data_IF_599046213137
#
_entry.id   IF_599046213137
#
_cell.length_a   1.000
_cell.length_b   1.000
_cell.length_c   1.000
_cell.angle_alpha   90.00
_cell.angle_beta   90.00
_cell.angle_gamma   90.00
#
_symmetry.space_group_name_H-M   'P 1'
#
loop_
_entity.id
_entity.type
_entity.pdbx_description
1 polymer ?
#
# COMPACT_ATOMS: atom_id res chain seq x y z
N UNK A 1 26.55 15.78 -6.29
CA UNK A 1 25.32 14.20 -6.36
C UNK A 1 26.52 13.38 -4.99
N UNK A 2 27.47 13.32 -4.72
CA UNK A 2 28.70 12.45 -4.03
C UNK A 2 28.69 13.64 -1.89
N UNK A 3 28.12 14.84 -2.34
CA UNK A 3 28.24 15.09 -1.15
C UNK A 3 26.61 15.37 -0.88
N UNK A 4 25.72 15.23 -1.73
CA UNK A 4 24.26 15.59 -0.88
C UNK A 4 24.22 13.55 -0.16
N UNK A 5 24.65 12.57 -0.90
CA UNK A 5 24.91 11.22 -0.33
C UNK A 5 25.34 11.24 0.84
N UNK A 6 26.92 12.38 1.36
CA UNK A 6 27.35 12.36 2.25
C UNK A 6 26.67 13.04 3.36
N UNK A 7 25.96 14.56 2.98
CA UNK A 7 24.61 14.88 3.65
C UNK A 7 23.71 14.14 4.68
N UNK A 8 23.49 13.22 3.59
CA UNK A 8 21.84 12.44 3.98
C UNK A 8 23.01 11.14 5.01
N UNK A 9 23.49 10.89 4.91
CA UNK A 9 24.09 9.78 5.65
C UNK A 9 24.11 10.47 6.95
N UNK A 10 25.26 11.80 6.91
CA UNK A 10 25.51 12.17 8.33
C UNK A 10 23.76 12.55 8.98
N UNK A 11 23.11 13.02 8.45
CA UNK A 11 21.77 13.36 8.94
C UNK A 11 21.52 11.98 9.66
N UNK A 12 21.32 10.74 8.71
CA UNK A 12 20.35 10.00 9.05
C UNK A 12 21.22 9.33 10.30
N UNK A 13 22.81 9.59 10.52
CA UNK A 13 23.41 8.77 11.53
C UNK A 13 23.09 9.71 12.47
N UNK A 14 23.05 10.76 12.74
CA UNK A 14 22.77 11.98 13.78
C UNK A 14 20.97 11.32 14.62
N UNK A 15 20.39 10.94 13.36
CA UNK A 15 18.57 10.52 13.94
C UNK A 15 18.96 9.55 14.41
N UNK A 16 19.78 8.57 14.04
CA UNK A 16 19.44 7.11 14.59
C UNK A 16 20.50 7.17 16.06
N UNK A 17 21.31 8.15 16.19
CA UNK A 17 22.04 8.33 17.40
C UNK A 17 20.87 8.93 18.64
N UNK A 18 20.15 9.93 17.85
CA UNK A 18 19.42 10.78 18.70
C UNK A 18 18.07 9.83 18.77
N UNK A 19 17.79 9.00 18.16
CA UNK A 19 16.68 7.98 18.59
C UNK A 19 16.91 7.21 19.46
N UNK A 20 17.83 6.55 19.24
CA UNK A 20 18.64 5.41 20.28
C UNK A 20 18.70 6.01 22.19
N UNK A 21 19.15 7.60 22.14
CA UNK A 21 19.22 8.04 23.04
C UNK A 21 18.21 8.51 23.56
N UNK A 22 17.01 8.77 22.96
CA UNK A 22 15.53 8.80 23.50
C UNK A 22 14.87 7.73 24.13
N UNK A 23 15.24 6.53 23.24
CA UNK A 23 14.54 5.06 23.95
C UNK A 23 15.38 4.82 24.97
N UNK A 24 16.67 4.50 24.73
CA UNK A 24 17.64 3.76 25.81
C UNK A 24 17.34 4.65 27.12
N UNK A 25 18.43 5.85 26.78
CA UNK A 25 18.09 6.60 28.20
C UNK A 25 17.31 7.67 28.58
N UNK A 26 16.31 8.01 27.91
CA UNK A 26 15.09 8.96 27.91
C UNK A 26 14.23 8.03 28.55
N UNK A 27 13.85 6.91 28.27
CA UNK A 27 13.32 5.45 28.14
C UNK A 27 11.66 5.78 27.73
N UNK A 28 11.47 6.44 26.68
CA UNK A 28 10.56 7.56 25.73
C UNK A 28 9.81 5.73 25.23
N UNK A 29 8.13 6.16 25.44
CA UNK A 29 7.49 4.82 24.67
C UNK A 29 7.30 4.68 23.26
N UNK A 30 7.45 4.47 22.74
CA UNK A 30 7.03 4.04 20.96
C UNK A 30 5.96 4.74 20.67
N UNK A 31 4.87 5.56 21.48
CA UNK A 31 4.00 6.08 21.13
C UNK A 31 4.58 7.21 20.85
N UNK A 32 5.73 7.91 22.09
CA UNK A 32 6.16 9.12 21.74
C UNK A 32 6.84 9.48 20.39
N UNK A 33 7.60 8.32 20.17
CA UNK A 33 8.65 8.55 19.32
C UNK A 33 8.14 8.26 17.48
N UNK A 34 6.94 7.81 18.00
CA UNK A 34 7.08 6.39 16.51
C UNK A 34 6.58 7.86 15.18
N UNK A 35 5.58 8.15 15.43
CA UNK A 35 5.40 9.43 14.45
C UNK A 35 6.70 10.24 14.04
N UNK A 36 7.43 10.87 14.51
CA UNK A 36 8.78 11.65 14.16
C UNK A 36 9.59 10.86 13.79
N UNK A 37 9.72 9.63 14.42
CA UNK A 37 10.74 8.50 13.66
C UNK A 37 9.95 8.34 12.12
N UNK A 38 9.03 7.84 12.01
CA UNK A 38 8.49 7.22 11.12
C UNK A 38 8.35 8.24 9.61
N UNK A 39 7.71 9.79 10.14
CA UNK A 39 8.02 10.40 9.34
C UNK A 39 9.18 11.06 8.69
N UNK A 40 10.33 11.09 9.44
CA UNK A 40 11.82 11.09 8.83
C UNK A 40 12.12 10.29 8.18
N UNK A 41 11.93 9.22 8.60
CA UNK A 41 12.63 8.13 7.54
C UNK A 41 11.89 8.00 6.28
N UNK A 42 10.21 8.13 6.41
CA UNK A 42 9.34 8.13 5.54
C UNK A 42 9.82 9.05 3.99
N UNK A 43 9.84 10.48 4.88
CA UNK A 43 10.26 11.85 4.05
C UNK A 43 11.75 10.73 3.26
N UNK A 44 13.00 10.84 4.02
CA UNK A 44 14.33 9.95 3.31
C UNK A 44 13.83 9.28 2.36
N UNK A 45 12.89 8.33 2.07
CA UNK A 45 13.07 7.77 1.32
C UNK A 45 11.96 8.07 -0.29
N UNK A 46 11.22 8.84 0.50
CA UNK A 46 10.41 10.08 -0.79
C UNK A 46 11.88 10.72 -1.49
N UNK A 47 12.57 11.16 -1.11
CA UNK A 47 14.41 11.32 -1.35
C UNK A 47 15.05 10.38 -2.22
N UNK A 48 15.10 9.36 -1.38
CA UNK A 48 15.57 8.24 -2.47
C UNK A 48 15.12 7.16 -3.21
N UNK A 49 13.92 7.05 -2.76
CA UNK A 49 13.05 6.14 -4.06
C UNK A 49 12.24 7.13 -5.19
N UNK A 50 12.97 7.48 -6.55
CA UNK A 50 12.07 8.32 -7.24
C UNK A 50 10.75 8.04 -7.57
N UNK A 51 10.22 9.52 -7.82
CA UNK A 51 8.43 8.79 -8.07
C UNK A 51 8.60 7.98 -9.58
N UNK A 52 7.84 7.19 -9.32
CA UNK A 52 7.32 6.04 -10.07
C UNK A 52 8.28 4.96 -10.08
N UNK A 53 9.00 5.11 -8.84
CA UNK A 53 10.19 3.64 -9.01
C UNK A 53 9.60 2.74 -7.93
N UNK A 54 8.30 2.80 -7.55
CA UNK A 54 8.13 1.66 -6.74
C UNK A 54 6.95 1.18 -7.71
N UNK A 55 7.19 -0.30 -7.81
CA UNK A 55 6.06 -1.04 -8.47
C UNK A 55 4.63 -0.57 -8.59
N UNK A 56 4.39 -0.74 -10.08
CA UNK A 56 2.85 -0.37 -10.17
C UNK A 56 2.27 1.34 -10.12
N UNK A 57 3.51 1.65 -9.83
CA UNK A 57 2.87 3.44 -9.16
C UNK A 57 2.57 4.58 -10.30
N UNK A 58 3.37 4.13 -10.97
CA UNK A 58 2.74 4.83 -12.37
C UNK A 58 0.92 5.05 -12.52
N UNK A 59 0.43 3.33 -12.65
CA UNK A 59 -0.90 3.14 -12.40
C UNK A 59 -1.76 3.33 -11.62
N UNK A 60 -1.00 3.36 -9.96
CA UNK A 60 -1.94 4.41 -8.61
C UNK A 60 -1.63 5.71 -9.01
N UNK A 61 -0.93 6.39 -9.74
CA UNK A 61 -0.87 7.76 -9.82
C UNK A 61 -2.04 8.07 -10.63
N UNK A 62 -2.51 6.88 -11.43
CA UNK A 62 -3.57 7.68 -12.64
C UNK A 62 -4.69 7.27 -12.22
N UNK A 63 -4.67 6.16 -11.04
CA UNK A 63 -6.02 6.03 -10.40
C UNK A 63 -6.39 7.04 -9.34
N UNK A 64 -5.11 7.64 -9.09
CA UNK A 64 -5.24 9.01 -8.31
C UNK A 64 -5.59 9.97 -8.49
N UNK A 65 -5.26 10.19 -9.71
CA UNK A 65 -5.61 11.62 -10.66
C UNK A 65 -6.88 11.47 -11.00
N UNK A 66 -7.76 10.24 -11.58
CA UNK A 66 -8.96 10.23 -12.01
C UNK A 66 -9.82 10.79 -10.66
N UNK A 67 -9.62 10.33 -9.18
CA UNK A 67 -10.06 10.67 -8.33
C UNK A 67 -9.83 11.80 -8.29
N UNK A 68 -8.61 12.49 -8.31
CA UNK A 68 -8.42 13.70 -8.06
C UNK A 68 -9.11 15.04 -9.13
N UNK A 69 -9.45 14.22 -9.93
CA UNK A 69 -10.18 15.15 -11.53
C UNK A 69 -12.08 15.17 -10.65
N UNK A 70 -12.43 13.91 -10.30
CA UNK A 70 -13.90 14.11 -9.43
C UNK A 70 -13.92 15.27 -8.15
N UNK A 71 -12.69 14.88 -7.57
CA UNK A 71 -12.81 16.13 -7.03
C UNK A 71 -12.46 17.82 -6.94
N UNK A 72 -12.43 17.77 -8.12
CA UNK A 72 -11.67 19.11 -8.89
C UNK A 72 -12.82 19.59 -9.25
N UNK A 73 -14.01 18.76 -10.41
CA UNK A 73 -15.00 18.75 -11.03
C UNK A 73 -14.59 18.91 -12.59
N UNK A 74 -13.29 18.23 -12.73
CA UNK A 74 -12.77 18.72 -13.93
C UNK A 74 -13.76 16.94 -14.11
N UNK A 75 -14.21 17.38 -16.28
CA UNK A 75 -14.79 16.11 -16.57
C UNK A 75 -14.04 14.78 -17.04
N UNK A 76 -14.29 13.75 -16.23
CA UNK A 76 -13.55 12.41 -17.06
C UNK A 76 -14.37 12.32 -18.02
N UNK A 77 -13.53 12.05 -19.43
CA UNK A 77 -14.38 11.54 -20.32
C UNK A 77 -14.60 9.99 -19.63
N UNK A 78 -15.91 9.58 -19.34
CA UNK A 78 -16.49 7.78 -19.18
C UNK A 78 -16.41 7.38 -21.11
N UNK A 79 -15.24 7.42 -21.55
CA UNK A 79 -15.48 6.83 -22.54
C UNK A 79 -15.17 5.23 -22.68
N UNK A 80 -15.23 4.63 -23.44
CA UNK A 80 -15.53 2.87 -22.75
C UNK A 80 -13.84 2.54 -23.53
N UNK A 81 -12.73 3.58 -23.43
CA UNK A 81 -11.21 3.50 -23.77
C UNK A 81 -10.59 4.22 -22.81
N UNK A 82 -10.79 3.92 -21.03
CA UNK A 82 -9.65 4.48 -20.17
C UNK A 82 -9.16 5.23 -20.35
N UNK A 83 -9.79 6.81 -20.32
CA UNK A 83 -8.99 7.62 -20.86
C UNK A 83 -9.30 8.96 -19.59
N UNK A 84 -7.92 9.54 -19.12
CA UNK A 84 -8.22 10.68 -18.00
C UNK A 84 -7.30 11.67 -18.59
N UNK A 85 -8.19 12.89 -18.09
CA UNK A 85 -7.68 14.31 -18.36
C UNK A 85 -6.39 14.34 -17.17
N UNK A 86 -4.95 15.01 -17.83
CA UNK A 86 -4.08 15.53 -17.05
C UNK A 86 -3.51 16.79 -17.45
N UNK A 87 -2.99 17.36 -16.13
CA UNK A 87 -1.83 18.67 -16.98
C UNK A 87 -0.88 18.28 -17.92
N UNK A 88 -0.90 19.10 -18.96
CA UNK A 88 0.46 18.66 -19.83
C UNK A 88 1.58 18.42 -19.04
N UNK A 89 2.15 19.18 -18.74
CA UNK A 89 3.09 19.37 -17.38
C UNK A 89 3.23 18.44 -16.61
N UNK A 90 2.15 17.04 -15.97
CA UNK A 90 2.02 16.32 -15.18
C UNK A 90 2.54 15.07 -16.44
N UNK A 91 2.08 14.67 -16.93
CA UNK A 91 1.88 13.94 -18.40
C UNK A 91 3.06 13.77 -18.64
N UNK A 92 3.80 15.24 -19.06
CA UNK A 92 5.66 14.84 -19.30
C UNK A 92 6.07 14.28 -17.98
N UNK A 93 6.16 14.64 -17.26
CA UNK A 93 7.05 14.34 -16.23
C UNK A 93 6.45 12.58 -15.99
N UNK A 94 5.73 12.51 -16.41
CA UNK A 94 4.64 10.74 -16.05
C UNK A 94 5.96 9.84 -17.16
N UNK A 95 5.62 10.24 -18.37
CA UNK A 95 6.29 9.78 -19.56
C UNK A 95 8.29 9.87 -19.50
N UNK A 96 8.39 10.62 -18.79
CA UNK A 96 9.72 10.91 -18.84
C UNK A 96 10.58 10.03 -17.59
N UNK A 97 9.46 9.60 -16.41
CA UNK A 97 9.74 9.04 -15.54
C UNK A 97 9.85 7.56 -15.85
N UNK A 98 9.14 6.97 -16.98
CA UNK A 98 8.46 5.98 -17.60
C UNK A 98 9.57 5.26 -18.23
N UNK A 99 10.10 6.45 -19.10
CA UNK A 99 11.52 5.94 -20.33
C UNK A 99 12.68 5.91 -19.47
N UNK A 100 12.52 6.12 -18.32
CA UNK A 100 14.06 6.03 -17.74
C UNK A 100 14.67 6.84 -17.65
N UNK A 101 14.88 8.16 -16.58
CA UNK A 101 15.58 9.39 -16.57
C UNK A 101 17.02 9.41 -15.95
N UNK A 102 17.74 9.44 -16.06
CA UNK A 102 19.64 9.41 -15.38
C UNK A 102 19.11 10.23 -14.35
N UNK A 103 19.88 9.57 -12.95
CA UNK A 103 19.77 9.60 -11.72
C UNK A 103 20.09 11.16 -11.28
N UNK A 104 20.89 11.26 -12.28
CA UNK A 104 21.10 13.35 -12.11
C UNK A 104 20.42 14.65 -12.27
N UNK A 105 19.70 13.80 -13.47
CA UNK A 105 18.55 14.21 -14.21
C UNK A 105 17.41 14.47 -12.83
N UNK A 106 16.94 13.33 -12.66
CA UNK A 106 15.65 12.95 -11.76
C UNK A 106 16.45 14.10 -10.48
N UNK A 107 17.62 14.23 -9.54
CA UNK A 107 17.81 15.22 -8.39
C UNK A 107 17.53 16.57 -8.99
N UNK A 108 18.10 17.03 -9.94
CA UNK A 108 17.52 18.51 -10.32
C UNK A 108 16.25 18.49 -10.95
N UNK A 109 15.67 17.64 -10.98
CA UNK A 109 13.85 18.30 -11.11
C UNK A 109 13.25 18.31 -9.82
N UNK A 110 14.18 17.94 -9.05
CA UNK A 110 13.67 17.22 -7.09
C UNK A 110 14.03 18.95 -6.84
N UNK A 111 15.02 19.20 -6.86
CA UNK A 111 15.89 20.55 -6.59
C UNK A 111 15.26 21.89 -7.10
N UNK A 112 14.84 21.57 -8.50
CA UNK A 112 14.06 22.63 -9.23
C UNK A 112 12.20 22.42 -9.32
N UNK A 113 12.24 21.57 -8.32
CA UNK A 113 10.52 21.52 -7.68
C UNK A 113 9.70 22.33 -7.46
N UNK A 114 9.59 23.61 -6.74
CA UNK A 114 9.85 24.75 -6.02
C UNK A 114 9.10 25.63 -6.95
N UNK A 115 9.63 25.16 -8.55
CA UNK A 115 8.84 26.33 -9.35
C UNK A 115 7.27 25.82 -9.34
N UNK A 116 6.52 27.18 -10.35
CA UNK A 116 5.31 26.88 -10.56
C UNK A 116 4.96 26.17 -11.75
N UNK A 117 4.16 25.18 -11.72
CA UNK A 117 3.73 24.51 -13.38
C UNK A 117 3.88 25.81 -14.52
N UNK A 118 4.41 25.17 -15.55
CA UNK A 118 4.17 26.37 -16.77
C UNK A 118 3.00 25.77 -17.91
N UNK A 119 2.81 24.98 -17.56
CA UNK A 119 1.66 24.39 -18.65
C UNK A 119 0.62 23.25 -17.87
N UNK A 120 -0.17 24.17 -17.26
CA UNK A 120 -1.49 23.41 -17.09
C UNK A 120 -2.63 22.73 -17.80
N UNK A 121 -2.58 23.63 -19.15
CA UNK A 121 -3.50 22.93 -20.16
C UNK A 121 -3.81 21.10 -19.80
N UNK A 122 -4.93 20.95 -19.94
CA UNK A 122 -5.38 19.32 -19.72
C UNK A 122 -5.45 18.68 -21.19
N UNK A 123 -4.78 18.02 -20.98
CA UNK A 123 -4.42 16.97 -22.21
C UNK A 123 -5.05 15.58 -22.13
N UNK A 124 -5.89 14.64 -22.87
CA UNK A 124 -6.60 13.34 -22.45
C UNK A 124 -5.26 12.52 -23.08
N UNK A 125 -5.38 11.11 -21.87
CA UNK A 125 -4.63 10.20 -21.87
C UNK A 125 -4.86 9.33 -22.20
N UNK A 126 -4.79 8.17 -22.18
CA UNK A 126 -5.00 6.72 -22.10
C UNK A 126 -4.38 6.42 -21.08
N UNK A 127 -5.18 5.95 -20.13
CA UNK A 127 -4.98 4.86 -19.21
C UNK A 127 -5.29 3.70 -18.49
N UNK A 128 -4.25 3.06 -17.72
CA UNK A 128 -5.01 1.34 -17.45
C UNK A 128 -5.70 1.50 -16.04
N UNK A 129 -6.69 1.60 -16.10
CA UNK A 129 -7.81 1.10 -15.07
C UNK A 129 -7.24 0.23 -14.26
N UNK A 130 -7.35 0.95 -12.87
CA UNK A 130 -6.58 -0.49 -11.60
C UNK A 130 -7.99 -1.38 -11.48
N UNK A 131 -8.15 -2.68 -11.91
CA UNK A 131 -8.80 -3.24 -11.88
C UNK A 131 -10.37 -3.13 -10.65
N UNK A 132 -11.08 -3.32 -10.48
CA UNK A 132 -12.47 -2.88 -9.94
C UNK A 132 -12.04 -3.72 -8.70
N UNK A 133 -11.77 -4.29 -8.22
CA UNK A 133 -11.23 -4.86 -7.02
C UNK A 133 -10.41 -4.14 -5.87
N UNK A 134 -10.46 -2.80 -5.76
CA UNK A 134 -9.59 -2.21 -5.14
C UNK A 134 -10.31 -0.96 -5.15
N UNK A 135 -11.17 -0.43 -3.72
CA UNK A 135 -12.11 0.91 -3.71
C UNK A 135 -11.35 1.88 -3.95
N UNK A 136 -12.11 2.64 -4.08
CA UNK A 136 -11.35 4.36 -5.05
C UNK A 136 -11.03 4.83 -3.65
N UNK A 137 -11.76 4.66 -2.20
CA UNK A 137 -11.42 5.37 -1.43
C UNK A 137 -9.74 5.05 -0.44
N UNK A 138 -9.35 4.29 -1.28
CA UNK A 138 -7.56 4.12 -0.66
C UNK A 138 -7.15 4.91 -1.58
N UNK A 139 -7.08 5.28 -2.50
CA UNK A 139 -6.41 6.48 -3.37
C UNK A 139 -6.99 8.06 -2.82
N UNK A 140 -7.74 7.99 -1.96
CA UNK A 140 -7.93 9.12 -1.47
C UNK A 140 -7.05 10.19 -1.09
N UNK A 141 -5.43 9.75 0.19
CA UNK A 141 -4.73 10.20 0.44
C UNK A 141 -3.92 10.94 -0.80
N UNK A 142 -3.66 10.29 -1.66
CA UNK A 142 -2.79 10.74 -2.81
C UNK A 142 -3.36 11.19 -4.00
N UNK A 143 -4.83 11.42 -3.55
CA UNK A 143 -5.77 12.54 -4.66
C UNK A 143 -5.89 13.71 -3.89
N UNK A 144 -5.74 13.63 -2.59
CA UNK A 144 -5.52 15.21 -1.78
C UNK A 144 -4.39 15.72 -2.12
N UNK A 145 -3.67 14.97 -2.14
CA UNK A 145 -2.35 15.45 -2.25
C UNK A 145 -1.89 16.14 -3.95
N UNK A 146 -2.53 15.51 -4.72
CA UNK A 146 -2.68 15.89 -6.10
C UNK A 146 -3.12 17.16 -6.38
N UNK A 147 -4.66 16.89 -5.66
CA UNK A 147 -5.66 18.16 -6.12
C UNK A 147 -5.39 19.44 -5.42
N UNK A 148 -3.84 19.17 -4.06
CA UNK A 148 -3.98 20.83 -3.37
C UNK A 148 -2.32 20.98 -4.54
N UNK A 149 -1.75 20.11 -5.09
CA UNK A 149 -0.67 20.76 -5.83
C UNK A 149 -1.21 21.37 -6.93
N UNK A 150 -2.36 20.56 -7.63
CA UNK A 150 -3.07 21.36 -8.98
C UNK A 150 -4.00 22.39 -8.76
N UNK A 151 -4.18 22.43 -7.52
CA UNK A 151 -5.11 24.09 -7.47
C UNK A 151 -4.02 25.37 -7.13
N UNK A 152 -2.95 24.88 -6.54
CA UNK A 152 -1.55 25.89 -5.62
C UNK A 152 -0.74 26.00 -7.67
N UNK A 153 -1.19 25.61 -8.68
CA UNK A 153 -0.30 25.54 -9.88
C UNK A 153 0.96 25.06 -9.43
N UNK A 154 1.14 23.97 -8.66
CA UNK A 154 2.54 23.69 -8.08
C UNK A 154 3.24 22.90 -9.64
N UNK A 155 5.03 22.81 -9.43
CA UNK A 155 5.76 21.99 -10.19
C UNK A 155 4.98 20.18 -10.31
N UNK A 156 5.01 19.71 -11.87
CA UNK A 156 4.78 18.16 -11.56
C UNK A 156 5.65 17.39 -10.58
N UNK A 157 6.48 17.84 -10.26
CA UNK A 157 7.86 16.98 -9.54
C UNK A 157 6.92 17.05 -7.87
N UNK A 158 6.70 18.59 -7.66
CA UNK A 158 6.21 18.89 -5.96
C UNK A 158 4.56 18.58 -5.77
N UNK A 159 3.81 18.20 -7.14
CA UNK A 159 2.49 17.91 -6.73
C UNK A 159 2.61 15.79 -6.77
N UNK A 160 3.12 15.40 -7.01
CA UNK A 160 3.68 13.80 -7.39
C UNK A 160 4.02 13.56 -5.80
N UNK A 161 4.97 14.30 -5.24
CA UNK A 161 5.61 14.35 -4.21
C UNK A 161 4.53 14.58 -3.04
N UNK A 162 3.71 15.57 -3.34
CA UNK A 162 2.67 16.02 -2.16
C UNK A 162 1.51 14.32 -2.10
N UNK A 163 1.28 14.40 -3.12
CA UNK A 163 0.75 12.80 -3.32
C UNK A 163 0.82 11.94 -2.48
N UNK A 164 2.48 11.39 -2.61
CA UNK A 164 3.01 10.36 -1.65
C UNK A 164 3.31 11.17 -0.12
N UNK A 165 3.14 12.23 0.21
CA UNK A 165 3.29 12.75 1.45
C UNK A 165 1.87 12.62 2.09
N UNK A 166 1.03 12.70 1.24
CA UNK A 166 -0.36 12.54 2.04
C UNK A 166 -1.09 11.36 2.44
N UNK A 167 -0.55 10.22 1.48
CA UNK A 167 -0.09 8.91 1.62
C UNK A 167 0.46 8.65 2.95
N UNK A 168 1.82 8.51 3.13
CA UNK A 168 2.76 8.37 3.82
C UNK A 168 2.34 8.85 5.34
N UNK A 169 1.29 10.29 5.65
CA UNK A 169 1.28 10.81 6.61
C UNK A 169 -0.34 10.23 7.36
N UNK A 170 -1.35 9.56 6.32
CA UNK A 170 -2.22 8.68 6.85
C UNK A 170 -1.63 7.36 7.04
N UNK A 171 -0.91 6.68 6.12
CA UNK A 171 -0.03 5.13 7.18
C UNK A 171 0.52 5.51 8.53
N UNK A 172 1.15 6.91 8.86
CA UNK A 172 1.99 6.70 10.07
C UNK A 172 0.56 7.03 10.98
N UNK A 173 -0.11 7.90 10.65
CA UNK A 173 -1.67 8.12 11.59
C UNK A 173 -2.54 6.58 12.05
N UNK A 174 -2.44 5.66 10.70
CA UNK A 174 -3.20 4.75 11.18
C UNK A 174 -2.24 3.64 12.08
N UNK A 175 -1.03 3.29 11.87
CA UNK A 175 -0.05 2.81 12.72
C UNK A 175 -0.35 3.48 13.91
N UNK A 176 0.03 4.38 14.31
CA UNK A 176 -0.11 5.51 15.39
C UNK A 176 -0.93 5.07 16.04
N UNK A 177 -2.76 5.18 15.92
CA UNK A 177 -3.55 4.84 16.61
C UNK A 177 -3.39 3.09 16.93
N UNK A 178 -2.89 2.31 15.55
CA UNK A 178 -2.78 0.64 16.20
C UNK A 178 -1.91 0.78 17.62
N UNK A 179 -0.80 1.58 17.34
CA UNK A 179 -0.28 1.71 18.67
C UNK A 179 -0.76 1.84 19.80
N UNK A 180 -1.49 2.79 19.44
CA UNK A 180 -2.05 3.08 21.03
C UNK A 180 -3.27 2.32 21.27
N UNK A 181 -4.05 1.98 20.53
CA UNK A 181 -4.85 1.41 20.61
C UNK A 181 -4.67 -0.66 21.65
N UNK A 182 -3.86 -0.44 20.91
CA UNK A 182 -3.15 -2.06 20.98
C UNK A 182 -2.86 -2.42 22.61
N UNK A 183 -3.14 -3.17 23.47
CA UNK A 183 -2.80 -3.38 24.74
C UNK A 183 -1.61 -4.08 25.17
N UNK A 184 -1.28 -4.75 24.19
CA UNK A 184 0.24 -5.12 24.00
C UNK A 184 0.96 -5.50 22.74
N UNK A 185 1.86 -5.77 22.98
CA UNK A 185 2.79 -5.66 21.24
C UNK A 185 3.04 -4.19 20.35
N UNK A 186 2.94 -3.08 21.56
CA UNK A 186 3.31 -1.73 20.83
C UNK A 186 4.51 -1.95 20.02
N UNK A 187 5.70 -2.30 21.18
CA UNK A 187 6.88 -2.11 20.75
C UNK A 187 7.03 -3.05 19.23
N UNK A 188 6.44 -4.07 19.26
CA UNK A 188 6.33 -4.73 18.28
C UNK A 188 5.57 -4.19 16.53
N UNK A 189 4.37 -3.84 16.57
CA UNK A 189 4.25 -2.79 15.91
C UNK A 189 4.65 -1.68 15.42
N UNK A 190 5.27 -1.30 16.56
CA UNK A 190 5.90 -0.02 16.33
C UNK A 190 7.47 -0.17 14.80
N UNK A 191 8.21 -1.11 15.68
CA UNK A 191 9.16 -1.62 14.85
C UNK A 191 8.78 -2.47 13.60
N UNK A 192 8.03 -3.14 13.04
CA UNK A 192 7.02 -3.33 11.85
C UNK A 192 6.70 -2.41 11.13
N UNK A 193 5.83 -1.59 11.56
CA UNK A 193 5.72 0.28 10.97
C UNK A 193 6.90 0.80 10.20
N UNK A 194 8.07 0.51 11.04
CA UNK A 194 9.48 1.57 10.66
C UNK A 194 10.30 0.30 9.87
N UNK A 195 9.61 -0.63 9.49
CA UNK A 195 10.57 -1.78 8.31
C UNK A 195 10.77 -1.05 7.18
N UNK A 196 12.05 -0.65 6.16
CA UNK A 196 12.51 -0.02 5.45
C UNK A 196 11.23 -0.53 4.30
N UNK A 197 10.80 -1.58 4.19
CA UNK A 197 9.93 -2.37 3.15
C UNK A 197 8.46 -1.05 3.37
N UNK A 198 8.35 -1.58 4.44
CA UNK A 198 6.91 -1.32 4.86
C UNK A 198 6.99 0.32 4.73
N UNK A 199 8.00 1.45 5.22
CA UNK A 199 8.05 3.07 5.16
C UNK A 199 8.17 3.37 3.68
N UNK A 200 8.66 2.58 2.69
CA UNK A 200 9.42 2.43 1.24
C UNK A 200 7.74 2.49 0.56
N UNK A 201 6.95 1.50 0.62
CA UNK A 201 5.39 1.29 0.01
C UNK A 201 4.48 2.50 1.13
N UNK A 202 4.55 2.73 2.50
CA UNK A 202 4.13 4.36 2.85
C UNK A 202 4.31 5.78 2.23
N UNK A 203 5.53 5.46 1.67
CA UNK A 203 6.14 6.69 0.84
C UNK A 203 6.10 6.74 -0.65
N UNK A 204 4.82 5.77 -1.24
CA UNK A 204 4.68 5.81 -2.50
C UNK A 204 3.32 6.20 -2.36
N UNK A 205 2.60 6.62 -4.09
CA UNK A 205 1.05 6.64 -4.53
C UNK A 205 0.44 5.50 -4.37
N UNK A 206 1.08 4.79 -3.96
CA UNK A 206 -0.01 3.35 -3.81
C UNK A 206 -0.92 3.02 -3.26
N UNK A 207 -1.84 2.55 -3.31
CA UNK A 207 -3.08 2.38 -2.12
C UNK A 207 -2.55 1.42 -1.11
N UNK A 208 -1.48 1.01 -1.27
CA UNK A 208 -0.61 -0.24 -0.21
C UNK A 208 -0.45 0.08 1.01
N UNK A 209 -0.15 1.99 0.80
CA UNK A 209 0.08 2.79 2.10
C UNK A 209 -1.29 2.72 2.76
N UNK A 210 -2.29 2.85 2.32
CA UNK A 210 -3.67 2.97 3.23
C UNK A 210 -4.45 1.77 3.70
N UNK A 211 -4.17 0.30 2.72
CA UNK A 211 -4.55 -0.80 3.05
C UNK A 211 -3.62 -1.33 4.60
N UNK A 212 -1.86 -1.39 4.15
CA UNK A 212 -1.02 -1.63 5.61
C UNK A 212 -1.61 -0.87 6.50
N UNK A 213 -2.26 0.52 6.55
CA UNK A 213 -2.08 1.34 7.61
C UNK A 213 -3.42 0.43 8.62
N UNK A 214 -4.62 0.20 7.51
CA UNK A 214 -5.71 -0.32 7.79
C UNK A 214 -5.63 -1.58 8.34
N UNK A 215 -4.54 -2.85 7.96
CA UNK A 215 -4.34 -3.78 8.45
C UNK A 215 -3.68 -3.66 9.87
N UNK A 216 -2.43 -2.40 9.87
CA UNK A 216 -2.15 -2.70 11.36
C UNK A 216 -3.13 -2.16 12.54
N UNK A 217 -4.42 -1.44 12.25
CA UNK A 217 -5.56 -1.06 13.12
C UNK A 217 -6.42 -2.23 13.27
N UNK A 218 -6.34 -3.03 12.33
CA UNK A 218 -7.42 -3.85 12.27
C UNK A 218 -6.84 -5.07 13.63
N UNK A 219 -5.47 -5.17 13.34
CA UNK A 219 -4.03 -6.22 13.91
C UNK A 219 -4.92 -5.71 15.69
N UNK A 220 -4.58 -4.40 15.97
CA UNK A 220 -4.44 -3.58 17.32
C UNK A 220 -5.86 -3.68 17.39
N UNK A 221 -7.23 -3.47 17.07
CA UNK A 221 -8.26 -3.94 17.59
C UNK A 221 -8.61 -5.18 17.66
N UNK A 222 -8.32 -5.82 17.08
CA UNK A 222 -7.99 -7.89 17.13
C UNK A 222 -7.50 -7.78 18.74
N UNK A 223 -6.38 -7.09 18.86
CA UNK A 223 -5.78 -7.65 20.50
C UNK A 223 -6.73 -6.68 21.46
N UNK A 224 -6.89 -5.55 21.09
CA UNK A 224 -8.09 -5.07 22.11
C UNK A 224 -9.17 -6.10 22.24
N UNK A 225 -9.65 -6.54 21.57
CA UNK A 225 -10.72 -7.35 21.84
C UNK A 225 -10.60 -8.27 22.51
N UNK A 226 -9.58 -9.11 22.08
CA UNK A 226 -8.44 -10.52 23.05
C UNK A 226 -8.49 -10.14 24.64
N UNK A 227 -8.12 -8.59 24.98
CA UNK A 227 -7.49 -8.34 26.27
C UNK A 227 -8.82 -7.64 27.24
N UNK A 228 -9.32 -7.29 26.68
CA UNK A 228 -10.56 -6.33 27.18
C UNK A 228 -11.87 -6.80 27.27
N UNK A 229 -12.74 -7.80 28.49
CA UNK A 229 -14.13 -8.03 28.32
C UNK A 229 -15.26 -7.27 27.86
N UNK A 230 -14.72 -5.94 28.51
CA UNK A 230 -15.64 -4.95 28.73
C UNK A 230 -15.34 -4.11 27.36
N UNK A 231 -16.08 -4.52 25.90
CA UNK A 231 -15.61 -3.71 24.86
C UNK A 231 -16.47 -2.55 24.11
N UNK A 232 -15.89 -1.68 24.00
CA UNK A 232 -15.91 -0.67 23.57
C UNK A 232 -17.32 -0.48 22.10
N UNK A 233 -18.52 -0.62 22.35
CA UNK A 233 -19.38 -0.39 20.94
C UNK A 233 -18.76 0.24 19.67
N UNK A 234 -17.97 1.06 20.01
CA UNK A 234 -17.45 1.92 18.39
C UNK A 234 -16.42 1.01 17.94
N UNK A 235 -15.34 0.13 18.89
CA UNK A 235 -14.12 -0.15 18.68
C UNK A 235 -14.81 -1.70 17.73
N UNK A 236 -15.87 -2.53 18.37
CA UNK A 236 -16.54 -3.66 17.76
C UNK A 236 -17.03 -3.14 16.04
N UNK A 237 -17.57 -2.30 16.18
CA UNK A 237 -18.44 -1.84 14.95
C UNK A 237 -16.87 -1.15 13.93
N UNK A 238 -15.91 -0.80 14.49
CA UNK A 238 -14.57 -0.02 13.71
C UNK A 238 -14.06 -1.51 12.82
N UNK A 239 -13.81 -2.52 13.87
CA UNK A 239 -13.12 -4.01 14.12
C UNK A 239 -14.38 -4.67 12.90
N UNK A 240 -15.57 -4.59 12.49
CA UNK A 240 -16.27 -4.93 11.80
C UNK A 240 -16.50 -4.52 10.29
N UNK A 241 -15.99 -3.08 10.64
CA UNK A 241 -15.69 -2.44 8.76
C UNK A 241 -14.55 -2.86 8.44
N UNK A 242 -13.34 -3.05 9.59
CA UNK A 242 -12.37 -3.35 8.98
C UNK A 242 -12.15 -4.38 8.14
N UNK A 243 -12.79 -5.45 9.16
CA UNK A 243 -12.59 -7.01 8.40
C UNK A 243 -13.88 -6.83 7.28
N UNK A 244 -14.57 -6.47 7.07
CA UNK A 244 -15.41 -6.44 5.66
C UNK A 244 -14.29 -5.66 4.65
N UNK A 245 -13.76 -4.98 4.91
CA UNK A 245 -12.88 -3.72 4.19
C UNK A 245 -11.68 -5.25 3.42
N UNK A 246 -10.54 -5.49 4.62
CA UNK A 246 -10.13 -6.39 4.60
C UNK A 246 -10.45 -7.85 3.62
N UNK A 247 -11.55 -7.83 3.96
CA UNK A 247 -12.26 -9.21 3.20
C UNK A 247 -12.61 -8.66 1.52
N UNK A 248 -12.78 -7.90 1.30
CA UNK A 248 -13.33 -7.29 0.10
C UNK A 248 -11.61 -6.73 -1.08
N UNK A 249 -11.29 -6.16 -0.16
CA UNK A 249 -9.62 -5.51 -1.21
C UNK A 249 -9.03 -6.88 -1.87
N UNK A 250 -8.41 -6.31 -2.80
CA UNK A 250 -7.12 -7.05 -3.86
C UNK A 250 -8.03 -8.66 -3.71
N UNK A 251 -8.95 -8.89 -3.99
CA UNK A 251 -9.90 -10.25 -4.23
C UNK A 251 -9.68 -11.13 -2.91
N UNK A 252 -9.16 -10.75 -1.99
CA UNK A 252 -9.37 -11.20 -0.86
C UNK A 252 -7.74 -12.31 -0.30
N UNK A 253 -7.02 -11.68 -0.89
CA UNK A 253 -5.53 -11.78 -0.61
C UNK A 253 -5.02 -11.82 1.19
N UNK A 254 -5.87 -10.90 1.71
CA UNK A 254 -5.61 -10.49 3.06
C UNK A 254 -6.76 -11.65 4.16
N UNK A 255 -7.44 -12.42 3.47
CA UNK A 255 -8.45 -13.06 4.24
C UNK A 255 -7.95 -14.06 5.18
N UNK A 256 -6.78 -14.63 5.21
CA UNK A 256 -6.00 -14.84 6.18
C UNK A 256 -5.98 -14.53 7.54
N UNK A 257 -6.01 -12.95 7.34
CA UNK A 257 -5.51 -12.21 8.62
C UNK A 257 -7.24 -12.35 9.51
N UNK A 258 -8.16 -12.82 8.93
CA UNK A 258 -9.21 -12.61 9.27
C UNK A 258 -9.81 -14.03 10.19
N UNK A 259 -8.42 -14.66 9.97
CA UNK A 259 -8.67 -15.98 11.57
C UNK A 259 -7.99 -15.11 12.57
N UNK A 260 -7.77 -14.05 12.83
CA UNK A 260 -7.97 -12.93 14.28
C UNK A 260 -8.90 -12.78 14.85
N UNK A 261 -9.96 -12.79 14.08
CA UNK A 261 -11.43 -13.05 14.49
C UNK A 261 -11.91 -14.05 15.46
N UNK A 262 -11.16 -14.94 14.96
CA UNK A 262 -11.89 -16.54 15.72
C UNK A 262 -11.22 -16.61 16.51
N UNK A 263 -10.44 -16.23 16.95
CA UNK A 263 -9.32 -16.08 18.49
C UNK A 263 -10.27 -14.94 19.53
N UNK A 264 -10.56 -13.63 18.86
CA UNK A 264 -11.49 -12.90 19.70
C UNK A 264 -12.73 -13.12 20.20
N UNK A 265 -13.19 -14.59 19.37
CA UNK A 265 -14.49 -14.35 20.20
C UNK A 265 -14.18 -15.91 20.64
N UNK A 266 -13.36 -16.57 20.73
CA UNK A 266 -13.14 -18.12 21.21
C UNK A 266 -12.82 -18.11 22.64
N UNK A 267 -11.37 -17.15 22.66
CA UNK A 267 -11.19 -16.80 24.49
C UNK A 267 -11.61 -15.61 25.27
N UNK A 268 -12.75 -15.20 25.18
CA UNK A 268 -13.41 -13.86 26.25
C UNK A 268 -14.68 -14.53 26.72
N UNK A 269 -15.23 -15.20 27.97
CA UNK A 269 -16.08 -15.59 28.19
C UNK A 269 -17.01 -14.05 27.92
N UNK A 270 -17.81 -14.04 27.52
CA UNK A 270 -19.06 -13.11 27.44
C UNK A 270 -20.00 -13.52 28.26
N UNK A 271 -20.37 -12.78 29.52
CA UNK A 271 -21.51 -13.38 30.17
C UNK A 271 -22.85 -13.44 29.90
N UNK A 272 -23.20 -12.64 29.09
CA UNK A 272 -24.40 -12.91 28.26
C UNK A 272 -24.59 -12.77 26.96
N UNK A 273 -23.73 -14.09 26.46
CA UNK A 273 -23.45 -14.41 24.85
C UNK A 273 -23.54 -16.57 25.21
N UNK A 274 -24.80 -16.66 24.63
CA UNK A 274 -25.19 -17.72 24.63
C UNK A 274 -23.91 -18.92 23.74
N UNK A 275 -23.25 -19.86 24.10
CA UNK A 275 -22.05 -20.47 24.19
C UNK A 275 -22.67 -20.93 22.62
N UNK A 276 -23.14 -21.09 22.11
CA UNK A 276 -23.46 -21.15 20.77
C UNK A 276 -23.45 -20.12 19.69
N UNK A 277 -23.55 -18.78 20.16
CA UNK A 277 -23.57 -17.30 19.39
C UNK A 277 -21.61 -16.90 19.27
N UNK A 278 -21.38 -17.70 20.13
CA UNK A 278 -19.81 -17.20 20.13
C UNK A 278 -19.09 -17.85 18.88
N UNK A 279 -19.87 -18.95 18.58
CA UNK A 279 -18.78 -19.61 17.18
C UNK A 279 -19.89 -18.93 15.55
N UNK A 280 -21.07 -18.26 15.69
CA UNK A 280 -21.98 -17.77 15.36
C UNK A 280 -21.51 -17.02 14.70
N UNK A 281 -21.16 -15.94 15.29
CA UNK A 281 -20.83 -14.53 14.49
C UNK A 281 -19.31 -14.64 13.91
N UNK A 282 -18.42 -15.16 14.23
CA UNK A 282 -16.82 -15.07 13.45
C UNK A 282 -17.42 -16.12 12.08
N UNK A 283 -18.00 -16.83 12.29
CA UNK A 283 -18.76 -18.02 11.41
C UNK A 283 -19.36 -17.71 9.80
N UNK A 284 -20.85 -16.58 10.51
CA UNK A 284 -21.24 -15.59 9.40
C UNK A 284 -20.31 -14.48 8.88
N UNK A 285 -19.16 -14.17 9.69
CA UNK A 285 -18.36 -13.20 9.14
C UNK A 285 -17.30 -13.46 7.86
N UNK A 286 -16.85 -15.22 8.42
CA UNK A 286 -15.86 -15.88 7.36
C UNK A 286 -16.93 -15.98 6.34
N UNK A 287 -18.43 -16.44 6.43
CA UNK A 287 -19.04 -17.38 5.28
C UNK A 287 -19.45 -15.62 4.51
N UNK A 288 -19.77 -14.80 5.36
CA UNK A 288 -20.22 -13.53 4.58
C UNK A 288 -18.65 -13.22 3.23
N UNK A 289 -17.54 -13.14 3.64
CA UNK A 289 -16.03 -12.96 3.68
C UNK A 289 -16.43 -14.22 2.22
N UNK A 290 -16.75 -15.09 2.35
CA UNK A 290 -16.27 -16.35 1.13
C UNK A 290 -17.56 -15.81 0.25
N UNK A 291 -18.98 -15.94 0.76
CA UNK A 291 -19.63 -14.90 -0.37
C UNK A 291 -19.57 -14.11 -1.23
N UNK A 292 -18.96 -12.93 -0.43
CA UNK A 292 -18.51 -11.69 -1.04
C UNK A 292 -17.37 -12.09 -2.31
N UNK A 293 -16.01 -12.93 -2.02
CA UNK A 293 -15.56 -13.25 -2.76
C UNK A 293 -16.19 -14.31 -4.08
N UNK A 294 -16.66 -14.91 -3.89
CA UNK A 294 -17.96 -15.97 -4.80
C UNK A 294 -18.41 -14.87 -5.87
N UNK A 295 -18.39 -13.86 -4.85
CA UNK A 295 -19.51 -13.11 -5.89
C UNK A 295 -18.36 -11.95 -7.04
N UNK A 296 -17.81 -11.82 -6.29
CA UNK A 296 -16.48 -10.90 -6.75
C UNK A 296 -15.98 -12.02 -7.86
N UNK A 297 -15.77 -13.18 -7.71
CA UNK A 297 -15.08 -14.02 -9.05
C UNK A 297 -16.21 -14.27 -10.05
N UNK A 298 -17.26 -14.43 -9.51
CA UNK A 298 -18.94 -14.71 -10.60
C UNK A 298 -18.56 -13.43 -11.47
N UNK A 299 -18.10 -11.99 -10.66
CA UNK A 299 -18.12 -11.09 -11.59
C UNK A 299 -17.22 -11.21 -12.40
N UNK A 300 -15.93 -11.11 -12.23
CA UNK A 300 -14.72 -11.80 -13.20
C UNK A 300 -14.87 -13.04 -13.58
N UNK A 301 -15.89 -13.55 -13.63
CA UNK A 301 -15.20 -14.61 -14.71
C UNK A 301 -15.07 -14.66 -15.59
N UNK A 302 -15.60 -13.84 -17.01
CA UNK A 302 -15.18 -13.84 -17.80
C UNK A 302 -13.96 -13.30 -18.59
N UNK A 303 -13.26 -12.62 -17.40
CA UNK A 303 -11.55 -12.51 -17.25
C UNK A 303 -11.10 -13.83 -16.98
N UNK A 304 -11.35 -14.84 -16.22
CA UNK A 304 -11.02 -15.52 -15.50
C UNK A 304 -11.38 -16.88 -16.87
N UNK A 305 -11.95 -17.15 -17.16
CA UNK A 305 -12.48 -17.49 -18.65
C UNK A 305 -11.16 -17.63 -19.90
N UNK A 306 -10.70 -16.48 -20.01
CA UNK A 306 -9.82 -16.16 -20.65
C UNK A 306 -8.17 -16.43 -20.40
N UNK A 307 -7.85 -16.70 -18.87
CA UNK A 307 -6.57 -17.15 -18.43
C UNK A 307 -6.80 -18.41 -18.55
N UNK A 308 -8.44 -19.25 -18.62
CA UNK A 308 -7.99 -20.58 -18.70
C UNK A 308 -8.27 -20.98 -20.31
N UNK A 309 -8.16 -20.57 -21.14
CA UNK A 309 -8.16 -20.00 -22.59
C UNK A 309 -7.23 -20.07 -23.30
N UNK A 310 -5.88 -19.20 -22.55
CA UNK A 310 -4.50 -18.98 -23.31
C UNK A 310 -3.88 -20.20 -23.64
N UNK A 311 -3.74 -20.40 -24.86
CA UNK A 311 -2.90 -22.03 -24.80
C UNK A 311 -1.20 -21.59 -24.45
N UNK A 312 -0.68 -22.16 -24.36
CA UNK A 312 0.80 -22.21 -23.55
C UNK A 312 1.24 -21.27 -24.80
N UNK A 313 1.58 -20.35 -24.95
CA UNK A 313 2.76 -19.67 -25.22
C UNK A 313 3.42 -19.84 -25.71
N UNK A 314 4.59 -20.90 -26.63
CA UNK A 314 5.66 -21.11 -26.79
C UNK A 314 6.79 -20.19 -26.77
N UNK A 315 6.32 -18.81 -26.05
CA UNK A 315 7.71 -18.31 -25.73
C UNK A 315 8.41 -18.53 -24.26
N UNK A 316 9.33 -19.28 -24.34
CA UNK A 316 10.06 -19.27 -22.77
C UNK A 316 9.52 -18.10 -21.90
N UNK A 317 10.28 -16.76 -22.07
CA UNK A 317 10.53 -15.65 -21.23
C UNK A 317 9.30 -15.43 -20.72
N UNK A 318 7.52 -16.09 -21.13
CA UNK A 318 6.57 -15.52 -21.24
C UNK A 318 5.72 -16.82 -20.60
N UNK A 319 5.78 -17.83 -20.31
CA UNK A 319 4.69 -18.93 -19.42
C UNK A 319 3.90 -18.39 -18.74
N UNK A 320 2.84 -18.22 -19.01
CA UNK A 320 1.58 -18.35 -18.25
C UNK A 320 1.39 -19.32 -18.12
N UNK A 321 1.40 -20.00 -16.75
CA UNK A 321 0.70 -21.37 -16.34
C UNK A 321 -0.75 -20.96 -16.12
N UNK A 322 -1.89 -21.51 -17.06
CA UNK A 322 -3.38 -21.70 -17.01
C UNK A 322 -3.20 -22.28 -15.19
N UNK A 323 -4.62 -21.56 -14.73
CA UNK A 323 -4.96 -22.18 -13.36
C UNK A 323 -5.04 -24.39 -13.80
N UNK A 324 -5.87 -24.12 -15.04
CA UNK A 324 -6.35 -25.72 -15.14
C UNK A 324 -4.48 -26.77 -15.01
N UNK A 325 -3.62 -26.19 -15.41
CA UNK A 325 -2.43 -26.52 -15.39
C UNK A 325 -1.94 -26.99 -13.96
N UNK A 326 -2.50 -25.85 -12.98
CA UNK A 326 -2.27 -26.29 -11.17
C UNK A 326 -3.19 -27.89 -10.84
N UNK A 327 -4.43 -27.82 -11.82
CA UNK A 327 -5.12 -29.24 -10.90
C UNK A 327 -4.98 -30.49 -11.94
N UNK A 328 -4.29 -30.12 -13.08
CA UNK A 328 -4.18 -31.40 -13.75
C UNK A 328 -2.16 -31.93 -13.43
N UNK A 329 -1.48 -30.75 -12.94
CA UNK A 329 -0.23 -31.51 -12.60
C UNK A 329 0.13 -30.91 -11.07
N UNK A 330 -0.42 -31.16 -9.94
CA UNK A 330 -0.23 -30.68 -8.60
C UNK A 330 0.94 -31.15 -8.14
N UNK A 331 1.83 -32.29 -8.52
CA UNK A 331 3.16 -32.27 -8.00
C UNK A 331 4.26 -31.59 -8.33
N UNK A 332 4.01 -31.40 -10.01
CA UNK A 332 4.71 -30.21 -10.43
C UNK A 332 4.86 -28.93 -10.22
N UNK A 333 3.11 -28.31 -9.73
CA UNK A 333 2.94 -26.61 -9.50
C UNK A 333 3.69 -26.75 -7.99
N UNK A 334 3.28 -28.10 -6.80
CA UNK A 334 4.09 -27.77 -5.73
C UNK A 334 5.81 -27.60 -5.72
N UNK A 335 6.65 -28.24 -6.89
CA UNK A 335 8.07 -28.04 -7.43
C UNK A 335 7.85 -27.01 -7.93
N UNK A 336 7.00 -26.80 -8.71
CA UNK A 336 7.52 -25.04 -9.10
C UNK A 336 7.27 -24.03 -8.04
N UNK A 337 6.32 -23.99 -7.38
CA UNK A 337 6.18 -22.97 -6.35
C UNK A 337 7.25 -23.09 -5.28
N UNK A 338 7.79 -24.17 -4.60
CA UNK A 338 8.82 -24.82 -3.73
C UNK A 338 10.35 -23.98 -4.49
N UNK A 339 10.56 -24.37 -6.02
CA UNK A 339 11.71 -24.11 -6.83
C UNK A 339 11.51 -22.17 -6.91
N UNK A 340 10.35 -21.70 -6.66
CA UNK A 340 10.12 -20.62 -6.74
C UNK A 340 10.77 -19.59 -5.69
N UNK A 341 10.12 -20.34 -4.48
CA UNK A 341 10.66 -19.45 -2.86
C UNK A 341 12.11 -20.13 -2.93
N UNK A 342 12.68 -20.92 -3.10
CA UNK A 342 14.27 -21.37 -3.29
C UNK A 342 14.98 -20.44 -3.93
N UNK A 343 14.61 -19.84 -5.02
CA UNK A 343 15.26 -19.02 -5.87
C UNK A 343 15.10 -17.42 -5.67
N UNK A 344 13.68 -17.07 -5.17
CA UNK A 344 13.24 -15.91 -4.64
C UNK A 344 13.71 -15.46 -3.35
N UNK A 345 14.33 -16.48 -2.87
CA UNK A 345 14.33 -16.47 -1.07
C UNK A 345 15.48 -15.47 -1.01
N UNK A 346 16.29 -15.08 -1.51
CA UNK A 346 17.17 -14.22 -1.61
C UNK A 346 16.98 -12.85 -1.59
N UNK A 347 15.92 -12.57 -2.74
CA UNK A 347 15.29 -11.41 -2.84
C UNK A 347 14.14 -11.05 -2.21
N UNK A 348 13.68 -12.17 -1.67
CA UNK A 348 12.42 -12.16 -0.51
C UNK A 348 13.45 -11.33 0.66
N UNK A 349 14.37 -12.11 1.60
CA UNK A 349 15.35 -11.55 2.37
C UNK A 349 15.84 -10.21 2.04
N UNK A 350 16.26 -9.98 0.79
CA UNK A 350 16.88 -8.71 0.86
C UNK A 350 15.50 -7.62 0.10
N UNK A 351 14.23 -8.15 0.09
CA UNK A 351 13.17 -7.14 0.01
C UNK A 351 12.49 -6.50 1.50
N UNK A 352 13.05 -7.36 2.33
CA UNK A 352 12.70 -6.98 4.56
C UNK A 352 13.75 -6.26 4.62
N UNK A 353 15.31 -5.80 4.14
CA UNK A 353 15.71 -5.06 4.58
C UNK A 353 16.27 -3.93 3.58
N UNK A 354 16.43 -4.50 2.24
CA UNK A 354 16.56 -3.40 1.13
C UNK A 354 15.23 -2.92 0.42
N UNK A 355 14.99 -2.20 0.07
CA UNK A 355 13.87 -2.04 -0.75
C UNK A 355 14.23 -2.20 -2.13
N UNK A 356 13.09 -2.79 -2.93
CA UNK A 356 13.00 -3.36 -4.14
C UNK A 356 13.43 -2.40 -5.58
N UNK A 357 13.83 -1.62 -5.21
CA UNK A 357 14.27 -0.62 -6.22
C UNK A 357 15.27 -0.74 -6.72
N UNK A 358 15.61 -1.51 -7.93
CA UNK A 358 16.84 -1.39 -9.06
C UNK A 358 17.56 -2.91 -8.44
N UNK A 359 17.24 -3.92 -8.73
CA UNK A 359 17.53 -4.81 -8.89
C UNK A 359 17.41 -5.87 -10.76
N UNK A 360 17.05 -4.62 -11.45
CA UNK A 360 17.57 -4.84 -13.38
C UNK A 360 18.50 -3.65 -13.28
N UNK A 361 19.99 -4.23 -12.81
CA UNK A 361 20.52 -3.63 -13.83
C UNK A 361 20.73 -4.29 -15.29
N UNK A 362 20.69 -3.26 -16.40
CA UNK A 362 20.96 -3.72 -17.76
C UNK A 362 21.85 -4.57 -17.43
N UNK A 363 22.46 -5.46 -17.67
CA UNK A 363 23.21 -6.50 -18.25
C UNK A 363 23.72 -6.19 -19.81
#
# INVERSE_FOLDING_TARGET
MLYFYIALCVILLLFIIMTFYLIIIRQMTVQKFYIPVALFLGLIFQCLVTVHGVPDEPTHFDAAYSLSNKMLFVKNTETPGNTIYKRRCDAQLSDMLSNGLETNSYYQLLFHSFEFASDTDLIEISYVSTSGLVPAVVYVPAAIGLSIGRLLHLSPMLTFQLARICSLVVFILLVYFAICIAPFGKNLLGALGLLPITLQQAASASYDSVINGFIFLFTALCFYSLHNPKRKKSYLIALGFLALFIAIVKGGVYLPLLLLLLMCFSHVPHPHMHKKMRWIVPLCICAGAVLLIAVTLIKFMPMFSAMFTTDISADPENTIYPISYVFQHPLQTIYILWNTVIQCSDTILRGLSVSYTHLTLPT
#
